data_IF_638681499540
#
_entry.id   IF_638681499540
#
_cell.length_a   1.000
_cell.length_b   1.000
_cell.length_c   1.000
_cell.angle_alpha   90.00
_cell.angle_beta   90.00
_cell.angle_gamma   90.00
#
_symmetry.space_group_name_H-M   'P 1'
#
loop_
_entity.id
_entity.type
_entity.pdbx_description
1 polymer ?
#
# COMPACT_ATOMS: atom_id res chain seq x y z
N UNK A 1 0.19 18.32 -8.18
CA UNK A 1 1.54 18.20 -7.02
C UNK A 1 1.08 17.96 -6.14
N UNK A 2 2.11 17.00 -5.25
CA UNK A 2 1.73 16.06 -4.00
C UNK A 2 2.72 17.24 -3.25
N UNK A 3 2.39 18.40 -2.68
CA UNK A 3 3.24 18.87 -1.50
C UNK A 3 3.85 18.47 -0.03
N UNK A 4 4.37 18.42 0.59
CA UNK A 4 5.13 18.02 1.35
C UNK A 4 4.14 17.72 2.60
N UNK A 5 3.43 19.02 2.57
CA UNK A 5 2.54 19.07 3.77
C UNK A 5 1.30 18.13 3.90
N UNK A 6 0.60 17.97 2.18
CA UNK A 6 -0.16 16.81 1.85
C UNK A 6 0.23 15.61 1.70
N UNK A 7 1.36 15.02 1.66
CA UNK A 7 1.72 13.82 2.10
C UNK A 7 2.03 13.63 3.18
N UNK A 8 2.73 14.82 4.47
CA UNK A 8 2.31 13.88 5.97
C UNK A 8 1.22 13.77 6.49
N UNK A 9 0.47 14.06 6.20
CA UNK A 9 -1.12 14.16 6.57
C UNK A 9 -1.59 12.65 5.82
N UNK A 10 -1.20 12.45 4.79
CA UNK A 10 -1.48 11.16 4.43
C UNK A 10 -1.12 9.87 4.97
N UNK A 11 0.68 10.16 5.36
CA UNK A 11 1.79 9.23 5.72
C UNK A 11 1.03 9.17 7.31
N UNK A 12 0.92 10.17 8.10
CA UNK A 12 0.36 10.20 9.05
C UNK A 12 -0.28 8.65 9.79
N UNK A 13 -1.51 8.54 8.94
CA UNK A 13 -2.91 7.45 8.83
C UNK A 13 -2.18 6.32 8.79
N UNK A 14 -0.94 6.42 8.19
CA UNK A 14 -0.70 4.70 7.50
C UNK A 14 0.42 4.01 8.37
N UNK A 15 1.27 5.10 8.89
CA UNK A 15 2.52 4.77 9.79
C UNK A 15 1.78 4.24 11.46
N UNK A 16 2.75 3.11 11.52
CA UNK A 16 2.33 2.13 12.74
C UNK A 16 3.21 2.99 14.01
N UNK A 17 2.63 2.60 15.00
CA UNK A 17 3.14 3.45 16.17
C UNK A 17 4.54 2.09 16.48
N UNK A 18 5.28 2.80 16.91
CA UNK A 18 6.66 1.58 17.32
C UNK A 18 7.34 2.87 18.36
N UNK A 19 7.62 1.73 19.54
CA UNK A 19 7.86 2.41 20.88
C UNK A 19 9.91 1.90 20.78
N UNK A 20 10.51 2.55 20.98
CA UNK A 20 11.84 2.61 21.44
C UNK A 20 12.77 3.36 20.15
N UNK A 21 12.14 3.80 19.66
CA UNK A 21 12.89 4.59 18.23
C UNK A 21 13.64 5.45 18.64
N UNK A 22 13.44 6.72 19.56
CA UNK A 22 14.24 6.81 19.97
C UNK A 22 14.97 7.14 20.41
N UNK A 23 16.70 7.06 21.10
CA UNK A 23 17.70 6.80 21.65
C UNK A 23 18.37 7.85 22.27
N UNK A 24 18.52 7.95 23.42
CA UNK A 24 19.95 9.37 23.87
C UNK A 24 20.64 8.49 24.14
N UNK A 25 21.99 9.11 23.73
CA UNK A 25 23.57 8.34 24.64
C UNK A 25 23.76 9.40 25.67
N UNK A 26 23.70 8.72 26.87
CA UNK A 26 24.15 9.76 28.13
C UNK A 26 25.72 8.92 28.44
N UNK A 27 26.42 9.74 28.36
CA UNK A 27 28.02 9.11 28.36
C UNK A 27 28.02 7.90 27.22
N UNK A 28 28.32 6.62 28.08
CA UNK A 28 28.59 5.35 27.19
C UNK A 28 27.56 4.38 26.84
N UNK A 29 26.36 4.95 27.57
CA UNK A 29 24.84 3.64 27.83
C UNK A 29 24.09 4.81 26.88
N UNK A 30 23.55 3.75 25.95
CA UNK A 30 21.92 4.47 25.38
C UNK A 30 20.93 3.83 25.55
N UNK A 31 19.78 5.09 25.98
CA UNK A 31 18.66 4.75 26.59
C UNK A 31 17.69 4.66 25.42
N UNK A 32 16.68 3.80 25.44
CA UNK A 32 15.33 3.89 24.59
C UNK A 32 14.77 4.60 25.56
N UNK A 33 13.81 6.18 24.69
CA UNK A 33 13.22 7.02 25.28
C UNK A 33 11.58 6.49 25.21
N UNK A 34 10.82 6.34 26.23
CA UNK A 34 9.94 6.32 26.27
C UNK A 34 8.37 6.85 25.34
N UNK A 35 9.22 7.28 23.80
CA UNK A 35 8.23 8.26 23.11
C UNK A 35 7.50 7.33 22.36
N UNK A 36 6.55 7.06 21.95
CA UNK A 36 5.80 6.51 20.82
C UNK A 36 6.06 7.30 19.16
N UNK A 37 6.28 6.68 18.42
CA UNK A 37 6.67 7.43 17.18
C UNK A 37 6.41 6.58 16.45
N UNK A 38 5.51 7.58 15.20
CA UNK A 38 4.59 6.37 14.18
C UNK A 38 6.06 6.75 12.93
N UNK A 39 6.36 5.44 12.02
CA UNK A 39 7.36 5.64 11.60
C UNK A 39 6.90 4.65 10.02
N UNK A 40 7.33 5.36 8.98
CA UNK A 40 7.82 5.10 8.01
C UNK A 40 8.86 4.67 7.08
N UNK A 41 9.46 4.28 6.45
CA UNK A 41 10.82 3.94 5.58
C UNK A 41 10.64 3.11 4.52
N UNK A 42 11.31 3.71 3.73
CA UNK A 42 11.12 3.24 2.45
C UNK A 42 12.33 3.53 1.58
N UNK A 43 13.28 2.98 0.75
CA UNK A 43 14.26 3.27 -0.40
C UNK A 43 14.82 4.29 0.25
N UNK A 44 14.67 5.85 -0.09
CA UNK A 44 15.84 6.96 0.26
C UNK A 44 15.03 7.85 0.99
N UNK A 45 13.58 7.09 1.73
CA UNK A 45 12.46 8.45 2.43
C UNK A 45 12.54 7.71 3.58
N UNK A 46 12.44 8.40 4.28
CA UNK A 46 11.91 8.31 6.11
C UNK A 46 10.83 9.32 6.49
N UNK A 47 9.44 9.14 6.83
CA UNK A 47 8.20 9.76 7.60
C UNK A 47 8.62 9.05 9.11
N UNK A 48 8.66 10.43 9.99
CA UNK A 48 8.71 10.19 11.46
C UNK A 48 7.60 11.22 11.66
N UNK A 49 6.33 10.65 12.12
CA UNK A 49 5.29 11.43 13.40
C UNK A 49 5.54 11.08 14.42
N UNK A 50 5.14 12.10 15.40
CA UNK A 50 5.68 12.46 16.80
C UNK A 50 3.92 12.86 16.89
N UNK A 51 3.23 12.99 18.35
CA UNK A 51 2.40 13.57 18.86
C UNK A 51 2.35 14.81 18.31
N UNK A 52 3.36 15.55 18.65
CA UNK A 52 3.49 17.22 18.80
C UNK A 52 3.80 17.73 17.05
N UNK A 53 4.70 17.26 16.02
CA UNK A 53 5.71 16.99 14.56
C UNK A 53 5.13 15.95 13.87
N UNK A 54 5.92 16.35 13.06
CA UNK A 54 5.16 15.11 11.68
C UNK A 54 6.47 15.88 10.48
N UNK A 55 7.49 14.73 10.10
CA UNK A 55 8.57 15.28 9.43
C UNK A 55 8.79 14.35 8.32
N UNK A 56 9.89 14.61 7.58
CA UNK A 56 9.38 13.93 5.94
C UNK A 56 11.33 14.03 5.86
N UNK A 57 11.83 13.16 5.74
CA UNK A 57 13.00 13.44 5.51
C UNK A 57 13.72 12.40 4.39
N UNK A 58 14.64 13.11 3.69
CA UNK A 58 15.34 12.10 2.30
C UNK A 58 16.32 11.37 3.14
N UNK A 59 16.82 10.27 3.01
CA UNK A 59 18.23 9.33 3.36
C UNK A 59 19.09 9.63 2.31
N UNK A 60 19.89 9.95 2.74
CA UNK A 60 21.32 10.36 1.77
C UNK A 60 22.74 10.29 2.13
N UNK A 61 24.29 9.35 2.14
CA UNK A 61 25.02 9.33 2.52
C UNK A 61 25.30 10.01 4.02
N UNK A 62 24.54 8.49 4.76
CA UNK A 62 24.29 8.48 6.49
C UNK A 62 23.48 9.52 6.89
N UNK A 63 23.28 10.29 5.99
CA UNK A 63 22.53 11.76 6.80
C UNK A 63 20.79 11.59 6.31
N UNK A 64 20.46 12.64 7.11
CA UNK A 64 18.58 12.92 7.05
C UNK A 64 18.78 14.07 6.94
N UNK A 65 17.97 14.51 5.74
CA UNK A 65 17.61 16.09 5.62
C UNK A 65 16.07 15.84 5.22
N UNK A 66 15.60 17.20 6.33
CA UNK A 66 14.03 17.19 6.63
C UNK A 66 13.87 17.70 4.24
N UNK A 67 12.51 17.56 4.04
CA UNK A 67 12.76 17.94 2.98
C UNK A 67 11.61 19.08 3.84
N UNK A 68 11.41 20.27 2.21
CA UNK A 68 10.69 21.46 2.60
C UNK A 68 8.99 21.56 2.71
N UNK A 69 8.41 22.16 2.73
CA UNK A 69 7.08 21.91 2.93
C UNK A 69 6.16 22.24 1.37
N UNK A 70 7.22 23.34 0.49
CA UNK A 70 6.27 23.33 -0.52
C UNK A 70 6.59 22.70 -1.84
N UNK A 71 7.79 21.99 -1.16
CA UNK A 71 8.65 21.11 -2.52
C UNK A 71 7.41 20.02 -2.92
N UNK A 72 7.41 19.51 -4.21
CA UNK A 72 7.48 18.34 -4.31
C UNK A 72 7.78 17.18 -4.12
N UNK A 73 6.54 16.48 -3.55
CA UNK A 73 6.70 15.19 -2.83
C UNK A 73 6.00 13.83 -3.27
N UNK A 74 6.12 13.78 -4.60
CA UNK A 74 5.74 13.04 -5.57
C UNK A 74 6.62 11.41 -5.05
N UNK A 75 7.54 11.27 -5.38
CA UNK A 75 8.85 10.19 -5.06
C UNK A 75 8.63 9.96 -3.36
N UNK A 76 8.70 10.92 -2.83
CA UNK A 76 8.77 10.39 -1.45
C UNK A 76 6.95 9.69 -1.17
N UNK A 77 5.98 10.35 -1.58
CA UNK A 77 5.06 9.26 -1.51
C UNK A 77 5.05 8.39 -1.80
N UNK A 78 5.50 8.07 -2.97
CA UNK A 78 5.22 6.64 -3.93
C UNK A 78 6.85 5.71 -3.06
N UNK A 79 7.48 6.12 -2.53
CA UNK A 79 8.46 4.94 -2.15
C UNK A 79 7.82 4.80 -1.00
N UNK A 80 6.53 5.87 0.28
CA UNK A 80 6.85 5.39 1.46
C UNK A 80 5.00 4.66 1.32
N UNK A 81 4.53 4.97 0.26
CA UNK A 81 3.12 4.55 0.61
C UNK A 81 2.70 2.71 -0.08
N UNK A 82 2.77 2.06 0.89
CA UNK A 82 2.80 0.38 0.78
C UNK A 82 1.73 0.23 -0.64
N UNK A 83 0.78 0.93 -1.12
CA UNK A 83 -0.69 0.36 -1.78
C UNK A 83 -0.29 1.19 -3.00
N UNK A 84 -0.02 0.69 -4.13
CA UNK A 84 -0.37 0.71 -5.40
C UNK A 84 0.02 -0.09 -6.20
N UNK A 85 1.36 -1.40 -5.39
CA UNK A 85 1.41 -2.76 -6.42
C UNK A 85 -0.02 -3.63 -6.40
N UNK A 86 -1.26 -3.12 -7.26
CA UNK A 86 -2.38 -4.12 -7.61
C UNK A 86 -1.43 -5.67 -8.04
N UNK A 87 -0.94 -6.23 -7.14
CA UNK A 87 -0.71 -7.44 -7.51
C UNK A 87 -2.06 -8.29 -8.44
N UNK A 88 -1.51 -7.69 -9.67
CA UNK A 88 -2.45 -8.65 -10.59
C UNK A 88 -1.84 -9.82 -10.81
N UNK A 89 -2.53 -10.58 -9.66
CA UNK A 89 -2.54 -11.83 -9.75
C UNK A 89 -2.72 -12.93 -11.37
N UNK A 90 -1.71 -12.98 -12.33
CA UNK A 90 -1.79 -13.82 -13.61
C UNK A 90 -2.26 -14.88 -12.99
N UNK A 91 -3.45 -15.33 -13.19
CA UNK A 91 -3.58 -16.51 -12.76
C UNK A 91 -3.06 -17.43 -13.79
N UNK A 92 -2.29 -18.34 -13.30
CA UNK A 92 -1.31 -19.20 -14.04
C UNK A 92 -2.57 -19.68 -15.48
N UNK A 93 -2.45 -19.92 -16.24
CA UNK A 93 -2.93 -20.64 -17.51
C UNK A 93 -2.94 -21.76 -17.75
N UNK A 94 -3.79 -22.36 -16.51
CA UNK A 94 -4.35 -23.75 -16.88
C UNK A 94 -4.75 -24.17 -18.09
N UNK A 95 -4.61 -25.17 -18.81
CA UNK A 95 -4.84 -25.78 -20.04
C UNK A 95 -6.42 -25.97 -19.51
N UNK A 96 -7.54 -25.42 -19.98
CA UNK A 96 -8.80 -25.91 -20.03
C UNK A 96 -8.75 -27.33 -20.84
N UNK A 97 -10.02 -28.14 -20.23
CA UNK A 97 -10.10 -29.41 -20.84
C UNK A 97 -11.00 -29.16 -22.36
N UNK A 98 -10.56 -30.15 -23.47
CA UNK A 98 -11.30 -29.68 -24.78
C UNK A 98 -13.28 -29.60 -24.54
N UNK A 99 -13.54 -30.25 -23.88
CA UNK A 99 -15.20 -31.14 -23.32
C UNK A 99 -15.53 -30.03 -22.62
N UNK A 100 -14.74 -29.28 -21.76
CA UNK A 100 -15.09 -27.73 -20.89
C UNK A 100 -15.27 -26.98 -21.99
N UNK A 101 -14.33 -26.38 -22.82
CA UNK A 101 -14.15 -25.55 -23.75
C UNK A 101 -15.79 -25.89 -25.03
N UNK A 102 -16.29 -26.67 -25.07
CA UNK A 102 -17.34 -27.23 -26.14
C UNK A 102 -18.49 -26.98 -25.19
N UNK A 103 -18.93 -27.18 -23.85
CA UNK A 103 -19.72 -27.04 -22.88
C UNK A 103 -19.95 -25.82 -22.59
N UNK A 104 -18.94 -24.73 -22.57
CA UNK A 104 -18.78 -23.46 -21.87
C UNK A 104 -19.58 -22.63 -23.48
N UNK A 105 -19.50 -23.21 -24.67
CA UNK A 105 -20.02 -22.18 -25.75
C UNK A 105 -21.84 -22.64 -26.32
N UNK A 106 -21.78 -23.68 -25.20
CA UNK A 106 -23.61 -23.25 -25.26
C UNK A 106 -23.91 -22.59 -24.73
N UNK A 107 -23.57 -21.44 -23.45
CA UNK A 107 -24.06 -20.62 -22.76
C UNK A 107 -24.55 -19.60 -23.34
N UNK A 108 -25.26 -19.05 -23.18
CA UNK A 108 -26.10 -17.91 -23.21
C UNK A 108 -25.81 -16.63 -23.42
N UNK A 109 -25.51 -15.58 -24.33
CA UNK A 109 -24.50 -14.95 -24.48
C UNK A 109 -24.74 -13.60 -23.40
N UNK A 110 -23.76 -13.30 -22.22
CA UNK A 110 -24.27 -12.27 -21.25
C UNK A 110 -24.84 -13.03 -19.56
N UNK A 111 -23.80 -14.25 -20.22
CA UNK A 111 -24.40 -15.45 -18.75
C UNK A 111 -23.04 -15.78 -18.80
N UNK A 112 -22.54 -16.49 -17.05
CA UNK A 112 -21.58 -17.28 -17.07
C UNK A 112 -22.12 -17.74 -15.99
N UNK A 113 -21.27 -18.92 -15.78
CA UNK A 113 -21.35 -20.15 -14.90
C UNK A 113 -21.34 -19.44 -12.95
N UNK A 114 -22.16 -19.78 -12.41
CA UNK A 114 -22.08 -19.39 -11.34
C UNK A 114 -22.22 -20.77 -10.21
N UNK A 115 -22.19 -20.80 -8.94
CA UNK A 115 -22.69 -21.25 -7.65
C UNK A 115 -23.25 -21.05 -6.69
N UNK A 116 -24.26 -22.04 -6.55
CA UNK A 116 -25.27 -21.76 -5.11
C UNK A 116 -24.34 -22.29 -4.16
N UNK A 117 -25.19 -21.97 -2.78
CA UNK A 117 -24.58 -22.23 -1.42
C UNK A 117 -23.86 -23.44 -1.68
N UNK A 118 -25.44 -24.24 -2.15
CA UNK A 118 -24.87 -25.75 -1.84
C UNK A 118 -24.05 -26.39 -2.79
N UNK A 119 -23.64 -25.62 -4.42
CA UNK A 119 -22.78 -26.01 -4.93
C UNK A 119 -23.09 -26.09 -6.37
N UNK A 120 -24.33 -26.08 -6.11
CA UNK A 120 -25.03 -26.81 -7.77
C UNK A 120 -24.88 -25.38 -8.05
N UNK A 121 -24.75 -25.97 -10.17
CA UNK A 121 -24.13 -24.60 -11.09
C UNK A 121 -25.67 -24.06 -11.18
N UNK A 122 -25.50 -22.59 -11.46
CA UNK A 122 -26.42 -21.51 -11.90
C UNK A 122 -26.02 -21.04 -12.79
N UNK A 123 -26.91 -20.27 -14.07
CA UNK A 123 -26.51 -19.33 -14.69
C UNK A 123 -27.14 -17.74 -14.04
N UNK A 124 -25.08 -16.81 -13.91
CA UNK A 124 -25.48 -15.71 -13.75
C UNK A 124 -25.21 -14.61 -14.68
N UNK A 125 -26.00 -13.59 -14.97
CA UNK A 125 -26.02 -12.50 -15.60
C UNK A 125 -24.67 -11.74 -15.08
N UNK A 126 -24.00 -11.41 -16.52
CA UNK A 126 -22.87 -10.21 -16.74
C UNK A 126 -23.03 -8.92 -16.69
N UNK A 127 -23.02 -8.92 -15.35
CA UNK A 127 -23.30 -7.45 -15.10
C UNK A 127 -22.13 -6.26 -15.86
N UNK A 128 -22.38 -5.42 -16.70
CA UNK A 128 -21.99 -4.11 -17.16
C UNK A 128 -20.99 -3.72 -15.89
N UNK A 129 -20.04 -2.76 -15.37
CA UNK A 129 -19.81 -2.10 -14.88
C UNK A 129 -19.61 -0.99 -15.40
N UNK A 130 -20.49 -0.29 -15.17
CA UNK A 130 -19.90 1.80 -16.07
C UNK A 130 -18.45 2.14 -15.35
N UNK A 131 -17.64 2.48 -15.84
CA UNK A 131 -16.23 3.02 -15.23
C UNK A 131 -16.97 4.60 -15.35
N UNK A 132 -17.37 4.98 -14.11
CA UNK A 132 -17.31 6.50 -13.98
C UNK A 132 -15.55 7.04 -13.94
#
# INVERSE_FOLDING_TARGET
>A
MKTVQNVKNSLKFKAQEKEGVLTIRVGVRKYAVPVKARMLSGQDYLFLSFPASSELYKVSAKELAPLDKETDAADAYEALNPGKRRGRRRGGGVEMPTELAEALKNLPAGYKLGYTVDGAPKLVRTRRRSKE
#
